data_IF_672143482846
#
_entry.id   IF_672143482846
#
_cell.length_a   1.000
_cell.length_b   1.000
_cell.length_c   1.000
_cell.angle_alpha   90.00
_cell.angle_beta   90.00
_cell.angle_gamma   90.00
#
_symmetry.space_group_name_H-M   'P 1'
#
loop_
_entity.id
_entity.type
_entity.pdbx_description
1 polymer ?
#
# COMPACT_ATOMS: atom_id res chain seq x y z
N UNK A 1 -23.14 -14.67 40.72
CA UNK A 1 -23.55 -13.76 40.32
C UNK A 1 -21.52 -13.38 39.50
N UNK A 2 -20.58 -14.08 40.03
CA UNK A 2 -19.28 -14.04 39.81
C UNK A 2 -19.01 -14.40 37.88
N UNK A 3 -19.65 -15.44 37.34
CA UNK A 3 -19.87 -15.78 35.74
C UNK A 3 -20.24 -14.86 35.27
N UNK A 4 -21.28 -13.92 35.73
CA UNK A 4 -22.05 -12.79 34.61
C UNK A 4 -21.09 -11.82 34.79
N UNK A 5 -20.37 -11.31 35.60
CA UNK A 5 -19.34 -10.49 35.05
C UNK A 5 -17.84 -10.95 34.15
N UNK A 6 -17.41 -12.04 34.19
CA UNK A 6 -16.59 -12.69 33.82
C UNK A 6 -17.29 -12.97 31.97
N UNK A 7 -18.43 -13.10 31.71
CA UNK A 7 -19.03 -12.94 30.53
C UNK A 7 -19.08 -11.87 29.77
N UNK A 8 -19.73 -10.95 30.64
CA UNK A 8 -19.41 -9.22 29.63
C UNK A 8 -18.56 -8.76 29.93
N UNK A 9 -17.34 -8.98 30.12
CA UNK A 9 -16.19 -8.64 30.05
C UNK A 9 -15.20 -8.65 28.91
N UNK A 10 -15.23 -10.34 28.91
CA UNK A 10 -15.29 -11.35 27.44
C UNK A 10 -16.04 -10.34 26.21
N UNK A 11 -17.27 -9.89 26.05
CA UNK A 11 -17.90 -9.65 25.50
C UNK A 11 -17.47 -8.33 25.03
N UNK A 12 -17.34 -7.51 26.03
CA UNK A 12 -16.78 -6.23 25.63
C UNK A 12 -14.97 -6.19 25.19
N UNK A 13 -14.35 -7.19 25.53
CA UNK A 13 -12.95 -7.43 24.62
C UNK A 13 -13.17 -7.70 23.29
N UNK A 14 -14.53 -8.17 22.79
CA UNK A 14 -14.61 -8.73 21.65
C UNK A 14 -15.23 -7.89 20.94
N UNK A 15 -15.76 -6.53 21.33
CA UNK A 15 -15.74 -5.38 20.42
C UNK A 15 -14.87 -4.39 19.87
N UNK A 16 -14.00 -4.42 20.28
CA UNK A 16 -12.99 -3.37 19.78
C UNK A 16 -11.60 -4.66 18.77
N UNK A 17 -12.40 -4.93 17.67
CA UNK A 17 -11.04 -5.14 16.32
C UNK A 17 -10.90 -3.47 16.40
N UNK A 18 -10.09 -2.91 16.64
CA UNK A 18 -9.91 -1.49 15.71
C UNK A 18 -9.62 -1.71 14.76
N UNK A 19 -10.41 -1.34 13.68
CA UNK A 19 -10.44 -1.24 11.71
C UNK A 19 -8.77 -0.40 11.74
N UNK A 20 -7.48 -1.08 11.29
CA UNK A 20 -6.67 -0.13 11.10
C UNK A 20 -6.60 -0.14 8.97
N UNK A 21 -6.29 1.68 8.96
CA UNK A 21 -6.62 2.41 7.97
C UNK A 21 -5.72 2.82 7.65
N UNK A 22 -5.42 3.58 6.35
CA UNK A 22 -4.62 4.54 6.06
C UNK A 22 -5.19 5.44 6.30
N UNK A 23 -4.67 6.73 6.50
CA UNK A 23 -4.95 8.50 6.85
C UNK A 23 -5.97 8.65 5.35
N UNK A 24 -7.11 9.12 5.28
CA UNK A 24 -7.71 9.79 4.56
C UNK A 24 -6.96 10.86 3.53
N UNK A 25 -6.15 11.87 4.02
CA UNK A 25 -5.55 13.14 3.69
C UNK A 25 -4.16 11.73 2.93
N UNK A 26 -3.82 10.64 3.35
CA UNK A 26 -2.31 10.39 2.38
C UNK A 26 -3.09 9.81 1.36
N UNK A 27 -4.27 8.69 1.64
CA UNK A 27 -4.74 8.18 0.52
C UNK A 27 -5.23 8.95 -0.52
N UNK A 28 -6.20 10.41 -0.39
CA UNK A 28 -6.79 11.04 -1.92
C UNK A 28 -5.07 11.92 -1.91
N UNK A 29 -3.87 12.11 -1.49
CA UNK A 29 -2.68 12.56 -2.08
C UNK A 29 -2.06 11.42 -2.89
N UNK A 30 -2.17 10.17 -2.29
CA UNK A 30 -1.43 9.27 -3.45
C UNK A 30 -2.17 8.96 -5.04
N UNK A 31 -3.98 9.30 -4.59
CA UNK A 31 -4.43 8.85 -5.57
C UNK A 31 -4.24 10.06 -6.79
N UNK A 32 -4.50 11.48 -6.15
CA UNK A 32 -3.93 12.71 -6.60
C UNK A 32 -2.59 12.43 -7.80
N UNK A 33 -1.72 11.65 -7.43
CA UNK A 33 -0.42 11.67 -8.00
C UNK A 33 -0.31 10.56 -9.13
N UNK A 34 -1.01 9.62 -8.83
CA UNK A 34 -1.38 8.09 -9.29
C UNK A 34 -2.48 8.57 -10.41
N UNK A 35 -3.72 9.22 -10.79
CA UNK A 35 -4.50 9.28 -11.33
C UNK A 35 -3.98 9.00 -12.52
N UNK A 36 -2.66 9.95 -13.19
CA UNK A 36 -2.36 10.15 -14.57
C UNK A 36 -2.06 9.05 -15.34
N UNK A 37 -1.75 7.88 -14.35
CA UNK A 37 -1.38 6.67 -14.83
C UNK A 37 -1.68 5.89 -14.93
N UNK A 38 -3.30 5.61 -13.83
CA UNK A 38 -4.20 4.93 -13.97
C UNK A 38 -4.42 4.11 -15.06
N UNK A 39 -4.65 4.33 -15.57
CA UNK A 39 -5.88 4.56 -16.89
C UNK A 39 -4.77 3.50 -18.23
N UNK A 40 -3.71 4.21 -18.39
CA UNK A 40 -2.58 3.34 -18.99
C UNK A 40 -2.31 2.26 -18.30
N UNK A 41 -1.89 1.90 -17.44
CA UNK A 41 -1.43 0.86 -16.51
C UNK A 41 -2.92 -0.37 -16.85
N UNK A 42 -4.07 -0.14 -16.03
CA UNK A 42 -5.36 -0.66 -16.57
C UNK A 42 -4.78 -1.36 -17.75
N UNK A 43 -5.02 -1.01 -18.65
CA UNK A 43 -4.79 -1.24 -20.30
C UNK A 43 -3.58 -2.44 -20.83
N UNK A 44 -2.29 -1.56 -19.77
CA UNK A 44 -1.58 -3.02 -20.54
C UNK A 44 -1.26 -3.94 -19.28
N UNK A 45 -1.97 -3.94 -18.28
CA UNK A 45 -1.86 -5.07 -17.47
C UNK A 45 -3.22 -5.91 -17.58
N UNK A 46 -4.15 -4.97 -18.12
CA UNK A 46 -5.52 -5.91 -18.05
C UNK A 46 -6.64 -6.08 -17.16
N UNK A 47 -6.09 -5.19 -15.20
CA UNK A 47 -6.89 -5.01 -14.51
C UNK A 47 -8.18 -4.46 -14.60
N UNK A 48 -9.11 -5.20 -13.74
CA UNK A 48 -10.75 -4.69 -13.86
C UNK A 48 -10.18 -3.23 -13.26
N UNK A 49 -11.05 -1.85 -14.43
CA UNK A 49 -10.23 -0.91 -13.28
C UNK A 49 -11.35 -0.60 -11.98
N UNK A 50 -11.80 -1.54 -11.52
CA UNK A 50 -12.56 -1.02 -10.38
C UNK A 50 -11.69 -1.86 -9.20
N UNK A 51 -10.99 -2.87 -9.63
CA UNK A 51 -9.79 -3.78 -8.86
C UNK A 51 -8.43 -2.46 -8.36
N UNK A 52 -8.11 -2.17 -9.73
CA UNK A 52 -7.22 -0.80 -9.60
C UNK A 52 -7.52 0.94 -9.13
N UNK A 53 -8.93 1.07 -8.53
CA UNK A 53 -9.40 2.18 -8.03
C UNK A 53 -9.21 1.98 -6.30
N UNK A 54 -9.67 0.84 -6.36
CA UNK A 54 -10.72 0.36 -4.99
C UNK A 54 -9.41 -0.35 -4.14
N UNK A 55 -8.02 -0.71 -4.98
CA UNK A 55 -7.06 -0.67 -4.29
C UNK A 55 -5.76 0.51 -3.49
N UNK A 56 -5.99 1.40 -4.20
CA UNK A 56 -5.45 2.92 -3.84
C UNK A 56 -6.57 3.92 -3.09
N UNK A 57 -7.99 3.89 -3.45
CA UNK A 57 -9.14 4.53 -2.28
C UNK A 57 -9.49 3.81 -1.18
N UNK A 58 -9.61 2.37 -1.10
CA UNK A 58 -10.10 1.59 -0.55
C UNK A 58 -9.44 0.88 0.42
N UNK A 59 -8.15 0.68 0.19
CA UNK A 59 -7.03 0.13 0.88
C UNK A 59 -7.30 -1.23 0.64
N UNK A 60 -8.15 -2.03 -0.42
CA UNK A 60 -8.79 -3.10 -0.33
C UNK A 60 -7.32 -4.17 -1.15
N UNK A 61 -6.36 -4.28 0.44
CA UNK A 61 -5.46 -5.16 -0.37
C UNK A 61 -5.43 -6.35 -0.92
N UNK A 62 -4.69 -6.84 -2.36
CA UNK A 62 -5.25 -7.75 -2.97
C UNK A 62 -3.94 -9.06 -3.45
N UNK A 63 -3.82 -10.16 -3.15
CA UNK A 63 -3.03 -10.94 -3.78
C UNK A 63 -3.08 -11.47 -5.18
N UNK A 64 -3.60 -10.63 -5.60
CA UNK A 64 -4.08 -11.04 -7.42
C UNK A 64 -2.26 -10.44 -7.91
N UNK A 65 -2.12 -11.41 -8.43
CA UNK A 65 -0.50 -10.84 -9.52
C UNK A 65 -0.61 -9.72 -10.60
N UNK A 66 -2.06 -9.49 -10.99
CA UNK A 66 -2.08 -8.24 -12.09
C UNK A 66 -2.32 -6.81 -11.50
N UNK A 67 -2.40 -6.83 -9.73
CA UNK A 67 -2.33 -6.12 -9.10
C UNK A 67 -0.95 -5.84 -8.62
N UNK A 68 0.04 -6.24 -8.31
CA UNK A 68 1.53 -6.55 -7.82
C UNK A 68 1.89 -5.46 -9.65
N UNK A 69 1.59 -6.31 -10.61
CA UNK A 69 2.31 -5.26 -11.70
C UNK A 69 1.31 -4.15 -11.72
N UNK A 70 0.14 -3.88 -12.02
CA UNK A 70 -0.39 -2.58 -12.14
C UNK A 70 0.41 -1.46 -11.45
N UNK A 71 0.78 -1.85 -9.82
CA UNK A 71 1.72 -1.19 -8.88
C UNK A 71 2.55 -0.96 -9.59
N UNK A 72 3.29 -1.86 -9.88
CA UNK A 72 4.88 -1.55 -10.73
C UNK A 72 4.31 -0.75 -11.59
N UNK A 73 3.58 -0.98 -13.00
CA UNK A 73 3.55 0.11 -13.57
C UNK A 73 3.06 1.66 -13.31
N UNK A 74 2.53 1.81 -12.47
CA UNK A 74 2.49 3.29 -11.75
C UNK A 74 3.51 3.61 -11.19
N UNK A 75 4.45 2.69 -10.60
CA UNK A 75 5.72 3.22 -9.67
C UNK A 75 6.97 3.48 -10.88
N UNK A 76 6.64 2.81 -12.03
CA UNK A 76 7.97 3.07 -12.82
C UNK A 76 7.36 4.25 -13.67
N UNK A 77 6.39 4.76 -14.11
CA UNK A 77 5.63 5.76 -14.75
C UNK A 77 5.82 6.89 -13.29
N UNK A 78 5.86 6.94 -12.28
CA UNK A 78 6.39 8.03 -11.75
C UNK A 78 7.63 7.82 -11.12
N UNK A 79 8.33 7.06 -11.85
CA UNK A 79 9.88 7.50 -11.65
C UNK A 79 10.50 6.38 -10.67
N UNK A 80 9.21 5.69 -9.30
CA UNK A 80 9.76 5.45 -7.80
C UNK A 80 10.69 4.42 -7.93
N UNK A 81 10.76 3.50 -9.31
CA UNK A 81 11.64 2.59 -9.71
C UNK A 81 12.87 3.05 -10.63
N UNK A 82 13.98 2.24 -10.23
CA UNK A 82 14.97 2.15 -10.88
C UNK A 82 14.26 1.32 -12.76
N UNK A 83 13.90 1.45 -14.03
CA UNK A 83 13.37 0.59 -14.64
C UNK A 83 14.45 -0.58 -15.15
N UNK A 84 15.75 -0.39 -14.96
CA UNK A 84 16.55 -1.56 -15.30
C UNK A 84 16.62 -2.45 -14.29
N UNK A 85 16.83 -2.07 -12.69
CA UNK A 85 17.24 -3.14 -11.50
C UNK A 85 16.04 -2.80 -10.69
N UNK A 86 14.76 -2.17 -11.16
CA UNK A 86 13.48 -2.49 -10.14
C UNK A 86 13.85 -1.94 -9.33
N UNK A 87 15.15 -1.27 -8.68
CA UNK A 87 15.21 -0.37 -7.00
C UNK A 87 14.67 0.47 -6.71
N UNK A 88 14.01 0.57 -5.94
CA UNK A 88 13.18 1.71 -5.10
C UNK A 88 13.67 2.93 -4.94
N UNK A 89 13.52 3.98 -5.62
CA UNK A 89 13.82 5.66 -5.46
C UNK A 89 13.29 6.27 -4.46
N UNK A 90 14.05 5.68 -3.31
CA UNK A 90 13.72 6.73 -2.17
C UNK A 90 13.55 8.07 -2.18
N UNK A 91 14.43 8.66 -3.07
CA UNK A 91 13.92 9.88 -2.90
C UNK A 91 13.26 10.75 -3.69
N UNK A 92 12.82 10.03 -4.64
CA UNK A 92 11.65 10.33 -5.27
C UNK A 92 9.87 9.53 -5.11
N UNK A 93 10.08 8.90 -3.89
CA UNK A 93 8.99 8.25 -3.07
C UNK A 93 8.94 9.13 -2.30
N UNK A 94 9.87 9.95 -1.23
CA UNK A 94 9.88 10.80 -0.44
C UNK A 94 9.44 12.02 -0.90
N UNK A 95 9.12 12.84 -1.87
CA UNK A 95 8.77 13.79 -2.75
C UNK A 95 7.62 13.90 -3.28
N UNK A 96 7.62 12.56 -3.46
CA UNK A 96 5.82 12.40 -4.09
C UNK A 96 4.50 12.11 -3.08
N UNK A 97 4.58 11.17 -2.08
CA UNK A 97 4.38 10.41 -1.29
C UNK A 97 4.26 10.66 0.12
N UNK A 98 2.84 11.72 0.52
CA UNK A 98 2.58 11.99 1.84
C UNK A 98 2.19 11.09 2.95
N UNK A 99 3.05 11.52 3.85
CA UNK A 99 3.30 10.59 5.23
C UNK A 99 4.13 9.85 5.33
N UNK A 100 5.54 9.43 4.17
CA UNK A 100 6.33 9.53 3.89
C UNK A 100 7.84 10.09 4.85
N UNK A 101 8.67 9.07 5.24
CA UNK A 101 9.86 9.74 6.05
C UNK A 101 11.11 8.62 5.59
N UNK A 102 12.13 9.57 5.62
CA UNK A 102 13.80 8.93 5.07
C UNK A 102 13.99 7.02 5.59
N UNK A 103 13.72 6.90 6.92
CA UNK A 103 14.20 5.94 7.71
C UNK A 103 12.83 4.45 7.41
N UNK A 104 11.59 5.13 7.25
CA UNK A 104 10.61 4.08 6.78
C UNK A 104 11.12 3.87 5.53
N UNK A 105 11.11 4.61 4.15
CA UNK A 105 11.62 4.11 2.72
C UNK A 105 12.87 3.09 2.80
N UNK A 106 13.72 3.39 3.38
CA UNK A 106 15.17 3.02 3.60
C UNK A 106 14.72 1.45 4.21
N UNK A 107 14.05 1.55 5.44
CA UNK A 107 13.63 -0.57 5.69
C UNK A 107 13.06 -1.07 4.75
N UNK A 108 11.78 -0.03 4.28
CA UNK A 108 11.29 -0.67 3.22
C UNK A 108 11.89 -1.50 1.91
N UNK A 109 12.83 -0.21 1.36
CA UNK A 109 14.00 -0.70 0.36
C UNK A 109 14.86 -2.17 0.71
N UNK A 110 15.30 -1.85 2.09
CA UNK A 110 16.02 -2.61 2.26
C UNK A 110 15.18 -4.17 2.49
N UNK A 111 14.22 -4.17 2.85
CA UNK A 111 13.37 -5.25 2.77
C UNK A 111 13.43 -6.09 1.29
N UNK A 112 13.50 -5.58 0.10
CA UNK A 112 13.27 -5.87 -1.14
C UNK A 112 14.46 -6.14 -1.63
N UNK A 113 15.45 -6.65 -0.89
CA UNK A 113 17.32 -7.05 -1.75
C UNK A 113 17.11 -8.60 -2.03
N UNK A 114 16.18 -9.21 -1.63
CA UNK A 114 16.19 -10.70 -2.19
C UNK A 114 14.90 -11.15 -3.00
N UNK A 115 14.30 -10.11 -3.40
CA UNK A 115 13.38 -9.95 -4.60
C UNK A 115 13.87 -9.49 -5.58
N UNK A 116 13.42 -10.36 -6.77
CA UNK A 116 13.82 -10.10 -8.02
C UNK A 116 13.23 -9.56 -9.15
N UNK A 117 11.48 -10.27 -8.67
CA UNK A 117 10.27 -9.83 -10.04
C UNK A 117 10.35 -8.28 -9.56
N UNK A 118 10.02 -7.42 -10.31
CA UNK A 118 9.71 -5.89 -10.56
C UNK A 118 8.19 -6.10 -9.49
N UNK A 119 7.40 -6.60 -10.22
CA UNK A 119 6.00 -6.90 -9.62
C UNK A 119 6.11 -6.98 -8.49
N UNK A 120 6.91 -7.86 -7.48
CA UNK A 120 6.94 -8.15 -6.01
C UNK A 120 7.35 -7.07 -5.74
N UNK A 121 8.12 -6.33 -6.29
CA UNK A 121 9.83 -5.66 -5.71
C UNK A 121 8.46 -4.33 -5.27
N UNK A 122 7.59 -3.64 -5.79
CA UNK A 122 6.63 -2.69 -6.22
C UNK A 122 6.02 -2.88 -5.37
N UNK A 123 5.09 -4.29 -5.50
CA UNK A 123 3.84 -4.95 -4.10
C UNK A 123 4.22 -4.67 -2.62
N UNK A 124 5.67 -5.15 -2.92
CA UNK A 124 6.10 -5.12 -1.57
C UNK A 124 6.60 -3.69 -0.65
N UNK A 125 6.89 -2.89 -1.47
CA UNK A 125 7.67 -1.59 -1.05
C UNK A 125 5.89 -0.74 -0.93
N UNK A 126 5.07 -0.96 -1.24
CA UNK A 126 3.54 -0.10 -1.17
C UNK A 126 3.07 -1.00 0.03
N UNK A 127 3.33 -2.25 0.42
CA UNK A 127 2.49 -2.70 1.51
C UNK A 127 3.35 -2.68 2.44
N UNK A 128 5.00 -2.12 2.91
CA UNK A 128 5.62 -1.73 3.54
C UNK A 128 5.28 -0.36 3.63
N UNK A 129 5.08 0.47 3.09
CA UNK A 129 4.79 1.83 3.36
C UNK A 129 3.61 2.31 3.87
N UNK A 130 2.60 1.12 3.38
CA UNK A 130 1.36 1.01 4.13
C UNK A 130 1.41 0.66 5.57
N UNK A 131 1.78 -0.65 5.63
CA UNK A 131 2.13 -1.19 7.43
C UNK A 131 2.86 0.07 8.63
N UNK A 132 3.59 0.77 7.82
CA UNK A 132 4.01 1.84 8.59
C UNK A 132 3.16 3.21 8.86
N UNK A 133 1.84 3.68 7.97
CA UNK A 133 1.53 4.92 8.02
C UNK A 133 -0.09 4.51 8.38
N UNK A 134 -0.71 2.85 8.38
CA UNK A 134 -1.86 2.88 9.18
C UNK A 134 -1.72 3.28 10.61
N UNK A 135 -3.19 3.23 10.55
CA UNK A 135 -3.65 4.09 12.21
C UNK A 135 -5.10 3.40 12.32
N UNK A 136 -5.35 2.88 13.87
CA UNK A 136 -6.50 3.03 14.46
C UNK A 136 -7.47 3.90 13.91
N UNK A 137 -8.57 3.56 13.30
CA UNK A 137 -10.30 3.69 13.11
C UNK A 137 -11.35 3.77 14.24
#
# INVERSE_FOLDING_TARGET
MMNTYIIVFLYLTTLSNALMEVPLDYRLGWDDVTKKHISECICDIGVSPAKAVDFFLKGEYSTDRCIYCYIKCVAMKMNLLNPATGEPNVDEILRQLAGTNRDMLTQCKNGTHFLKDHCDIAYFMYSCIVTHVIVPV
#
